data_IF_155646356252
#
_entry.id   IF_155646356252
#
_cell.length_a   1.000
_cell.length_b   1.000
_cell.length_c   1.000
_cell.angle_alpha   90.00
_cell.angle_beta   90.00
_cell.angle_gamma   90.00
#
_symmetry.space_group_name_H-M   'P 1'
#
loop_
_entity.id
_entity.type
_entity.pdbx_description
1 polymer ?
#
# COMPACT_ATOMS: atom_id res chain seq x y z
N UNK A 1 40.50 -22.28 13.00
CA UNK A 1 40.63 -21.86 11.73
C UNK A 1 39.24 -22.93 11.48
N UNK A 2 39.83 -24.27 11.60
CA UNK A 2 39.50 -25.06 11.05
C UNK A 2 37.77 -25.65 12.23
N UNK A 3 37.54 -25.13 13.35
CA UNK A 3 36.16 -25.62 14.08
C UNK A 3 35.46 -24.43 13.51
N UNK A 4 35.94 -23.14 12.59
CA UNK A 4 35.03 -22.43 12.05
C UNK A 4 34.03 -22.90 11.26
N UNK A 5 35.09 -23.32 10.23
CA UNK A 5 34.68 -23.71 9.03
C UNK A 5 33.58 -24.74 8.80
N UNK A 6 33.69 -26.16 10.12
CA UNK A 6 32.95 -27.22 10.41
C UNK A 6 31.59 -26.54 11.23
N UNK A 7 31.16 -25.26 11.59
CA UNK A 7 30.40 -24.69 12.29
C UNK A 7 29.69 -24.12 10.97
N UNK A 8 30.27 -23.55 10.03
CA UNK A 8 29.85 -22.97 8.78
C UNK A 8 28.62 -24.05 7.74
N UNK A 9 29.69 -25.19 7.73
CA UNK A 9 29.08 -26.04 6.73
C UNK A 9 27.64 -26.37 7.91
N UNK A 10 27.75 -26.75 9.15
CA UNK A 10 27.13 -27.80 9.95
C UNK A 10 25.29 -26.63 9.53
N UNK A 11 25.30 -25.24 9.66
CA UNK A 11 24.25 -24.63 9.43
C UNK A 11 24.14 -24.15 8.21
N UNK A 12 25.17 -24.33 6.68
CA UNK A 12 24.65 -24.00 5.01
C UNK A 12 23.45 -24.50 4.73
N UNK A 13 23.69 -26.31 5.36
CA UNK A 13 23.38 -27.48 4.82
C UNK A 13 21.59 -27.48 4.67
N UNK A 14 20.92 -26.91 6.21
CA UNK A 14 19.73 -26.96 5.97
C UNK A 14 18.97 -26.40 5.26
N UNK A 15 19.66 -24.65 5.27
CA UNK A 15 19.11 -23.54 4.42
C UNK A 15 19.07 -23.86 2.65
N UNK A 16 20.30 -24.52 2.27
CA UNK A 16 20.72 -24.99 0.91
C UNK A 16 19.87 -26.28 0.63
N UNK A 17 19.54 -27.42 1.23
CA UNK A 17 18.66 -28.30 1.34
C UNK A 17 17.25 -27.97 1.16
N UNK A 18 16.54 -27.09 2.18
CA UNK A 18 15.41 -26.83 1.98
C UNK A 18 14.86 -25.35 0.75
N UNK A 19 15.87 -24.87 0.55
CA UNK A 19 15.19 -24.30 -0.96
C UNK A 19 15.46 -25.02 -2.20
N UNK A 20 16.09 -26.49 -2.30
CA UNK A 20 16.65 -26.96 -3.39
C UNK A 20 15.19 -28.18 -3.34
N UNK A 21 14.66 -28.61 -2.41
CA UNK A 21 13.72 -29.66 -2.41
C UNK A 21 12.14 -28.69 -2.06
N UNK A 22 12.22 -27.72 -3.37
CA UNK A 22 10.65 -28.21 -3.54
C UNK A 22 9.39 -29.22 -3.74
N UNK A 23 9.17 -30.21 -3.12
CA UNK A 23 8.02 -30.54 -2.80
C UNK A 23 7.83 -30.87 -1.59
N UNK A 24 6.30 -30.41 -1.11
CA UNK A 24 6.29 -31.21 -0.11
C UNK A 24 6.49 -30.53 1.42
N UNK A 25 5.51 -29.25 1.98
CA UNK A 25 5.00 -29.58 3.20
C UNK A 25 5.94 -29.70 4.47
N UNK A 26 7.40 -28.62 5.21
CA UNK A 26 7.75 -28.66 6.58
C UNK A 26 6.68 -27.88 7.00
N UNK A 27 5.60 -27.13 6.55
CA UNK A 27 5.22 -25.77 6.75
C UNK A 27 4.18 -26.16 8.07
N UNK A 28 3.63 -27.38 8.49
CA UNK A 28 2.61 -28.01 9.59
C UNK A 28 3.47 -28.09 10.93
N UNK A 29 4.50 -28.26 11.25
CA UNK A 29 5.24 -28.41 12.80
C UNK A 29 5.63 -27.02 13.06
N UNK A 30 6.06 -26.07 12.08
CA UNK A 30 6.52 -24.62 12.61
C UNK A 30 5.04 -23.92 12.85
N UNK A 31 3.74 -23.92 12.46
CA UNK A 31 2.82 -23.39 12.32
C UNK A 31 2.49 -23.96 13.75
N UNK A 32 2.81 -24.62 14.30
CA UNK A 32 2.13 -25.37 15.94
C UNK A 32 2.86 -25.01 16.97
N UNK A 33 3.81 -24.49 17.24
CA UNK A 33 4.86 -23.74 17.63
C UNK A 33 4.88 -22.01 17.54
N UNK A 34 4.96 -21.77 16.30
CA UNK A 34 4.60 -20.43 16.23
C UNK A 34 3.19 -19.71 16.40
N UNK A 35 2.51 -20.45 15.92
CA UNK A 35 0.81 -20.17 16.37
C UNK A 35 0.63 -20.15 17.71
N UNK A 36 1.96 -20.61 18.77
CA UNK A 36 1.24 -19.79 20.06
C UNK A 36 2.04 -18.68 20.60
N UNK A 37 3.37 -18.56 19.82
CA UNK A 37 3.38 -17.13 20.36
C UNK A 37 2.97 -15.95 19.36
N UNK A 38 2.68 -16.09 18.72
CA UNK A 38 1.69 -15.42 17.39
C UNK A 38 0.41 -14.68 18.19
N UNK A 39 -0.58 -15.54 18.90
CA UNK A 39 -1.02 -15.26 19.35
C UNK A 39 -1.14 -14.93 20.30
N UNK A 40 -0.40 -14.26 21.34
CA UNK A 40 -0.09 -13.97 22.70
C UNK A 40 0.26 -12.41 22.84
N UNK A 41 0.62 -12.02 21.06
CA UNK A 41 1.04 -10.26 21.35
C UNK A 41 -0.17 -10.49 21.04
N UNK A 42 -0.85 -9.64 21.74
CA UNK A 42 -2.25 -8.12 21.62
C UNK A 42 -1.53 -6.80 20.82
N UNK A 43 -2.18 -7.15 19.86
CA UNK A 43 -0.83 -5.93 18.65
C UNK A 43 -1.70 -4.86 18.90
N UNK A 44 -0.91 -3.94 19.47
CA UNK A 44 -1.36 -2.35 19.18
C UNK A 44 -1.12 -2.14 18.01
N UNK A 45 -0.33 -2.74 16.86
CA UNK A 45 -0.46 -1.62 15.64
C UNK A 45 -1.67 -2.26 14.59
N UNK A 46 -2.41 -1.15 14.05
CA UNK A 46 -3.39 -1.33 13.67
C UNK A 46 -3.37 -2.44 12.08
N UNK A 47 -2.62 -3.50 11.98
CA UNK A 47 -2.52 -4.16 10.75
C UNK A 47 -3.87 -4.56 10.26
N UNK A 48 -4.35 -5.27 11.37
CA UNK A 48 -5.57 -6.03 11.00
C UNK A 48 -6.66 -4.55 9.82
N UNK A 49 -6.49 -3.56 10.61
CA UNK A 49 -7.63 -2.61 10.23
C UNK A 49 -6.98 -2.43 8.62
N UNK A 50 -5.94 -2.20 8.66
CA UNK A 50 -4.92 -2.03 7.23
C UNK A 50 -4.93 -3.25 6.10
N UNK A 51 -5.37 -4.42 6.85
CA UNK A 51 -5.07 -5.88 5.58
C UNK A 51 -6.91 -5.55 5.30
N UNK A 52 -7.48 -5.39 6.26
CA UNK A 52 -9.51 -5.61 6.14
C UNK A 52 -9.01 -4.80 5.04
N UNK A 53 -9.09 -2.96 4.75
CA UNK A 53 -9.36 -1.92 3.99
C UNK A 53 -8.37 -2.48 2.51
N UNK A 54 -7.86 -3.26 2.72
CA UNK A 54 -7.33 -4.45 1.57
C UNK A 54 -8.14 -5.18 1.17
N UNK A 55 -9.12 -5.28 1.17
CA UNK A 55 -10.41 -6.23 0.94
C UNK A 55 -9.91 -8.10 1.69
N UNK A 56 -8.71 -7.97 2.49
CA UNK A 56 -7.76 -9.24 2.77
C UNK A 56 -8.39 -9.31 4.38
N UNK A 57 -9.69 -9.85 4.36
CA UNK A 57 -10.74 -10.09 5.83
C UNK A 57 -10.27 -11.32 6.50
N UNK A 58 -9.16 -12.24 6.22
CA UNK A 58 -9.09 -13.90 6.47
C UNK A 58 -8.17 -13.29 7.45
N UNK A 59 -8.21 -13.99 8.82
CA UNK A 59 -7.31 -14.32 10.09
C UNK A 59 -5.78 -15.34 9.06
N UNK A 60 -6.05 -15.97 8.35
CA UNK A 60 -4.92 -16.55 7.61
C UNK A 60 -4.54 -15.26 7.09
N UNK A 61 -4.78 -14.26 6.06
CA UNK A 61 -3.70 -13.31 5.69
C UNK A 61 -3.14 -12.79 6.13
N UNK A 62 -3.76 -12.47 7.31
CA UNK A 62 -2.91 -11.81 8.22
C UNK A 62 -1.94 -12.50 9.18
N UNK A 63 -2.05 -13.85 9.18
CA UNK A 63 -0.95 -14.77 9.74
C UNK A 63 -0.16 -14.64 9.10
N UNK A 64 -0.41 -14.98 7.71
CA UNK A 64 1.01 -15.25 6.37
C UNK A 64 1.52 -13.74 6.08
N UNK A 65 0.60 -12.32 6.52
CA UNK A 65 1.90 -11.09 6.72
C UNK A 65 3.11 -11.07 7.70
N UNK A 66 2.63 -11.87 8.82
CA UNK A 66 3.14 -11.76 9.99
C UNK A 66 4.45 -13.08 9.69
N UNK A 67 4.19 -13.85 9.08
CA UNK A 67 5.01 -14.69 9.02
C UNK A 67 6.08 -14.72 8.19
N UNK A 68 5.53 -13.54 7.47
CA UNK A 68 6.46 -13.07 6.00
C UNK A 68 7.49 -12.19 6.51
N UNK A 69 6.95 -11.03 7.46
CA UNK A 69 7.53 -10.54 8.37
C UNK A 69 8.45 -10.67 9.38
N UNK A 70 8.37 -11.97 10.00
CA UNK A 70 9.16 -12.74 10.70
C UNK A 70 10.25 -12.91 9.96
N UNK A 71 9.84 -13.82 9.06
CA UNK A 71 10.39 -14.91 8.09
C UNK A 71 11.99 -13.71 7.29
N UNK A 72 11.51 -12.62 6.87
CA UNK A 72 12.46 -11.60 6.48
C UNK A 72 13.44 -10.88 7.55
N UNK A 73 12.94 -10.38 8.84
CA UNK A 73 13.61 -10.10 9.78
C UNK A 73 14.38 -11.10 10.35
N UNK A 74 14.28 -12.41 10.43
CA UNK A 74 15.44 -13.72 11.35
C UNK A 74 15.96 -13.70 10.18
N UNK A 75 15.79 -13.86 9.00
CA UNK A 75 16.40 -14.51 7.44
C UNK A 75 17.42 -13.07 7.14
N UNK A 76 17.03 -11.82 7.53
CA UNK A 76 17.98 -10.83 7.11
C UNK A 76 19.15 -10.26 7.95
N UNK A 77 18.06 -10.62 9.29
CA UNK A 77 19.42 -10.28 10.59
C UNK A 77 20.47 -11.48 10.71
N UNK A 78 20.31 -12.65 10.47
CA UNK A 78 20.69 -13.93 10.05
C UNK A 78 22.15 -13.60 9.62
N UNK A 79 21.77 -13.37 8.03
CA UNK A 79 22.51 -13.32 6.86
C UNK A 79 23.62 -11.45 7.11
N UNK A 80 22.92 -10.69 7.58
CA UNK A 80 23.57 -9.65 8.45
C UNK A 80 24.77 -10.32 9.10
N UNK A 81 24.83 -10.75 10.18
CA UNK A 81 25.06 -11.27 10.96
C UNK A 81 26.37 -12.22 10.78
N UNK A 82 26.17 -13.11 9.70
CA UNK A 82 26.84 -13.92 9.26
C UNK A 82 28.14 -12.93 8.45
N UNK A 83 27.66 -12.31 7.55
CA UNK A 83 28.34 -11.64 6.03
C UNK A 83 29.26 -10.45 7.36
N UNK A 84 28.76 -9.97 8.36
CA UNK A 84 29.62 -8.91 9.33
C UNK A 84 30.91 -10.22 10.12
N UNK A 85 30.47 -10.99 10.01
CA UNK A 85 31.51 -11.92 11.02
C UNK A 85 32.71 -12.24 10.37
N UNK A 86 32.40 -12.63 8.67
CA UNK A 86 33.23 -12.96 7.49
C UNK A 86 34.12 -11.72 7.73
N UNK A 87 33.62 -10.38 7.52
CA UNK A 87 34.31 -9.49 7.40
C UNK A 87 35.46 -8.90 8.50
N UNK A 88 35.12 -10.07 9.49
CA UNK A 88 36.55 -9.91 10.46
C UNK A 88 36.04 -8.55 11.36
N UNK A 89 35.48 -8.17 11.76
CA UNK A 89 34.45 -7.13 12.62
C UNK A 89 34.44 -7.76 13.90
N UNK A 90 34.45 -7.05 15.08
CA UNK A 90 34.26 -7.21 16.60
C UNK A 90 32.49 -8.01 16.70
N UNK A 91 32.48 -8.80 17.69
CA UNK A 91 31.52 -9.47 17.27
C UNK A 91 30.17 -8.64 18.16
N UNK A 92 30.91 -7.96 19.04
CA UNK A 92 29.65 -6.44 19.28
C UNK A 92 29.14 -5.71 17.94
N UNK A 93 30.17 -5.58 17.67
CA UNK A 93 29.88 -4.71 16.19
C UNK A 93 28.86 -5.07 15.10
N UNK A 94 29.13 -6.41 14.87
CA UNK A 94 28.03 -7.37 14.08
C UNK A 94 27.01 -7.75 14.56
N UNK A 95 26.68 -7.96 16.16
CA UNK A 95 25.01 -7.79 16.79
C UNK A 95 24.62 -6.22 16.42
N UNK A 96 25.03 -5.45 16.89
CA UNK A 96 24.48 -4.27 16.70
C UNK A 96 23.94 -4.00 15.11
N UNK A 97 24.86 -3.87 14.15
CA UNK A 97 24.32 -3.82 12.97
C UNK A 97 23.31 -5.10 12.39
N UNK A 98 23.49 -5.89 12.64
CA UNK A 98 22.05 -6.96 12.75
C UNK A 98 21.29 -6.62 13.36
N UNK A 99 20.95 -5.88 14.35
CA UNK A 99 20.19 -5.61 15.09
C UNK A 99 19.35 -4.23 14.43
N UNK A 100 20.21 -3.82 13.93
CA UNK A 100 19.72 -2.26 12.58
C UNK A 100 18.81 -2.90 11.83
N UNK A 101 20.12 -3.77 11.07
CA UNK A 101 19.14 -4.00 9.31
C UNK A 101 18.12 -4.84 10.04
N UNK A 102 17.47 -5.63 11.17
CA UNK A 102 16.46 -6.09 11.10
C UNK A 102 15.56 -5.01 11.32
N UNK A 103 15.69 -4.04 11.93
CA UNK A 103 14.42 -2.71 12.06
C UNK A 103 14.25 -2.11 10.63
N UNK A 104 15.24 -2.23 9.97
CA UNK A 104 15.10 -1.50 8.48
C UNK A 104 14.26 -2.17 7.98
N UNK A 105 14.73 -3.47 7.84
CA UNK A 105 13.50 -4.63 7.20
C UNK A 105 12.02 -4.02 7.71
N UNK A 106 11.86 -4.34 9.44
CA UNK A 106 10.75 -4.02 9.43
C UNK A 106 9.81 -2.72 8.64
N UNK A 107 10.50 -1.57 8.77
CA UNK A 107 10.29 -0.46 8.35
C UNK A 107 9.75 -0.50 6.92
N UNK A 108 10.99 -1.41 5.99
CA UNK A 108 10.55 -1.57 4.67
C UNK A 108 8.98 -2.19 4.84
N UNK A 109 8.63 -3.19 5.31
CA UNK A 109 7.85 -3.73 5.00
C UNK A 109 6.67 -2.79 5.50
N UNK A 110 6.59 -2.22 6.61
CA UNK A 110 5.82 -1.48 6.70
C UNK A 110 5.40 -0.16 5.96
N UNK A 111 6.24 0.39 5.18
CA UNK A 111 6.23 1.27 4.14
C UNK A 111 5.70 0.87 3.38
N UNK A 112 5.84 -0.72 2.74
CA UNK A 112 5.72 -0.96 1.49
C UNK A 112 4.19 -1.35 1.51
N UNK A 113 3.04 -1.92 2.89
CA UNK A 113 2.00 -2.22 3.00
C UNK A 113 1.32 -0.80 3.29
N UNK A 114 1.83 0.61 4.07
CA UNK A 114 1.35 1.66 3.62
C UNK A 114 1.25 2.13 2.35
N UNK A 115 2.03 2.41 1.31
CA UNK A 115 1.93 2.26 -0.43
C UNK A 115 0.82 1.59 -0.85
N UNK A 116 0.79 0.18 -0.47
CA UNK A 116 -0.16 -0.42 -1.07
C UNK A 116 -1.56 0.23 -0.93
N UNK A 117 -1.85 0.71 0.52
CA UNK A 117 -3.34 1.30 0.83
C UNK A 117 -3.60 2.25 0.20
N UNK A 118 -2.70 3.42 0.27
CA UNK A 118 -2.52 4.50 -0.26
C UNK A 118 -3.15 4.37 -1.89
N UNK A 119 -1.99 3.44 -2.60
CA UNK A 119 -2.33 3.08 -3.87
C UNK A 119 -3.98 2.51 -3.87
N UNK A 120 -4.61 1.59 -3.40
CA UNK A 120 -5.98 1.68 -3.18
C UNK A 120 -6.99 2.41 -3.21
N UNK A 121 -6.90 3.52 -2.07
CA UNK A 121 -7.17 4.79 -1.99
C UNK A 121 -7.63 5.59 -3.37
N UNK A 122 -6.15 5.52 -3.66
CA UNK A 122 -6.58 6.63 -5.13
C UNK A 122 -7.15 5.68 -6.21
N UNK A 123 -6.66 5.26 -6.45
CA UNK A 123 -7.70 3.66 -7.29
C UNK A 123 -9.29 4.11 -6.95
N UNK A 124 -9.74 3.57 -5.96
CA UNK A 124 -11.18 3.91 -5.71
C UNK A 124 -11.67 5.33 -6.09
N UNK A 125 -10.71 6.13 -5.68
CA UNK A 125 -11.18 7.37 -5.89
C UNK A 125 -11.01 8.09 -7.18
N UNK A 126 -10.33 7.38 -8.19
CA UNK A 126 -10.17 7.63 -9.66
C UNK A 126 -11.35 6.83 -10.25
N UNK A 127 -11.74 5.90 -9.64
CA UNK A 127 -13.12 5.08 -9.91
C UNK A 127 -14.08 5.66 -9.89
N UNK A 128 -14.69 5.98 -8.56
CA UNK A 128 -15.73 7.12 -8.59
C UNK A 128 -16.92 7.50 -9.14
N UNK A 129 -16.08 8.80 -10.02
CA UNK A 129 -16.88 9.67 -10.69
C UNK A 129 -17.64 8.54 -11.40
N UNK A 130 -16.84 7.46 -12.39
CA UNK A 130 -17.60 6.97 -13.42
C UNK A 130 -18.57 6.23 -13.11
N UNK A 131 -18.46 5.56 -11.19
CA UNK A 131 -19.57 4.61 -10.77
C UNK A 131 -20.58 5.62 -10.40
N UNK A 132 -20.90 6.88 -10.02
CA UNK A 132 -21.55 7.57 -9.53
C UNK A 132 -22.43 8.12 -11.14
N UNK A 133 -21.44 8.47 -11.76
CA UNK A 133 -22.41 8.68 -13.31
C UNK A 133 -23.41 7.31 -14.02
N UNK A 134 -22.73 6.04 -13.86
CA UNK A 134 -23.81 4.77 -14.15
C UNK A 134 -24.38 4.51 -13.13
N UNK A 135 -24.84 5.05 -11.93
CA UNK A 135 -25.25 4.58 -10.57
C UNK A 135 -26.66 5.57 -10.65
N UNK A 136 -26.14 6.98 -11.18
CA UNK A 136 -27.06 8.14 -11.60
C UNK A 136 -28.01 7.66 -13.29
N UNK A 137 -27.15 7.38 -13.94
CA UNK A 137 -28.15 6.94 -15.11
C UNK A 137 -29.05 5.77 -14.98
N UNK A 138 -28.70 4.76 -14.27
CA UNK A 138 -29.39 3.57 -13.64
C UNK A 138 -30.73 3.93 -13.22
N UNK A 139 -30.51 4.45 -11.87
CA UNK A 139 -31.19 5.56 -11.26
C UNK A 139 -32.72 5.91 -12.08
N UNK A 140 -32.10 7.20 -13.19
CA UNK A 140 -32.90 7.74 -13.72
C UNK A 140 -33.51 6.97 -15.14
N UNK A 141 -32.86 5.81 -15.64
CA UNK A 141 -33.93 5.05 -16.45
C UNK A 141 -35.17 3.86 -15.24
N UNK A 142 -35.14 4.20 -13.77
CA UNK A 142 -35.97 4.16 -13.40
C UNK A 142 -35.61 2.72 -12.31
N UNK A 143 -34.61 1.93 -12.39
CA UNK A 143 -33.56 1.26 -11.25
C UNK A 143 -33.95 1.49 -10.39
N UNK A 144 -34.37 0.63 -9.19
CA UNK A 144 -34.11 0.64 -7.98
C UNK A 144 -32.53 0.85 -7.56
N UNK A 145 -31.91 2.10 -6.38
CA UNK A 145 -31.04 2.14 -5.64
C UNK A 145 -29.99 0.56 -5.45
N UNK A 146 -30.67 -0.87 -4.93
CA UNK A 146 -30.23 -1.76 -4.88
C UNK A 146 -30.32 -2.59 -6.17
N UNK A 147 -30.71 -2.42 -7.24
CA UNK A 147 -30.62 -2.89 -8.30
C UNK A 147 -29.34 -2.10 -9.24
N UNK A 148 -28.96 -1.07 -9.22
CA UNK A 148 -28.54 -0.04 -9.85
C UNK A 148 -26.91 -0.69 -9.25
N UNK A 149 -26.82 -0.45 -7.97
CA UNK A 149 -25.56 -1.16 -6.93
C UNK A 149 -25.72 -2.18 -7.84
N UNK A 150 -26.31 -3.72 -7.98
CA UNK A 150 -26.01 -4.72 -8.41
C UNK A 150 -25.46 -4.62 -9.25
N UNK A 151 -26.05 -3.80 -10.57
CA UNK A 151 -25.38 -3.59 -12.03
C UNK A 151 -24.04 -3.61 -12.32
N UNK A 152 -23.77 -2.53 -11.22
CA UNK A 152 -22.57 -2.18 -11.09
C UNK A 152 -21.17 -3.16 -11.01
N UNK A 153 -22.08 -3.85 -9.41
CA UNK A 153 -21.37 -4.69 -8.99
C UNK A 153 -20.76 -6.36 -10.19
N UNK A 154 -21.39 -6.34 -11.02
CA UNK A 154 -21.77 -7.37 -12.20
C UNK A 154 -21.23 -6.79 -13.46
N UNK A 155 -20.74 -5.54 -13.58
CA UNK A 155 -20.57 -4.84 -15.19
C UNK A 155 -19.51 -3.88 -15.19
N UNK A 156 -18.79 -3.41 -13.90
CA UNK A 156 -17.96 -2.64 -13.97
C UNK A 156 -16.85 -3.33 -12.73
N UNK A 157 -15.37 -3.38 -13.52
CA UNK A 157 -13.79 -3.76 -13.37
C UNK A 157 -13.29 -3.00 -12.04
N UNK A 158 -13.26 -2.79 -10.83
CA UNK A 158 -12.56 -2.00 -10.14
C UNK A 158 -12.68 -2.72 -8.27
N UNK A 159 -11.86 -1.78 -7.57
CA UNK A 159 -11.76 -1.57 -6.83
C UNK A 159 -13.51 -1.44 -5.54
N UNK A 160 -14.07 -0.29 -6.19
CA UNK A 160 -15.13 0.22 -5.53
C UNK A 160 -16.23 -0.54 -5.90
N UNK A 161 -16.66 -1.31 -7.37
CA UNK A 161 -17.20 -2.07 -8.00
C UNK A 161 -17.44 -3.53 -6.89
N UNK A 162 -16.13 -4.47 -6.33
CA UNK A 162 -16.31 -5.03 -5.23
C UNK A 162 -16.43 -4.95 -4.44
N UNK A 163 -16.28 -3.47 -3.72
CA UNK A 163 -16.95 -3.38 -2.29
C UNK A 163 -19.23 -2.90 -2.37
N UNK A 164 -19.18 -2.55 -4.30
CA UNK A 164 -20.43 -2.46 -3.53
C UNK A 164 -21.30 -4.25 -4.19
N UNK A 165 -20.52 -4.91 -4.74
CA UNK A 165 -20.75 -6.69 -4.41
C UNK A 165 -21.09 -6.87 -2.82
N UNK A 166 -19.79 -6.78 -2.08
CA UNK A 166 -20.00 -6.80 -0.40
C UNK A 166 -21.22 -6.05 -0.09
N UNK A 167 -21.58 -5.04 -0.43
CA UNK A 167 -22.56 -4.52 0.43
C UNK A 167 -23.95 -5.29 -0.15
N UNK A 168 -23.84 -5.55 -1.63
CA UNK A 168 -25.29 -6.60 -1.61
C UNK A 168 -25.19 -7.65 -1.09
N UNK A 169 -24.19 -8.61 -0.76
CA UNK A 169 -24.14 -10.03 0.00
C UNK A 169 -24.44 -9.34 1.24
N UNK A 170 -24.11 -8.36 1.89
CA UNK A 170 -25.03 -7.99 3.25
C UNK A 170 -26.05 -8.11 3.39
N UNK A 171 -26.89 -7.12 2.10
CA UNK A 171 -28.46 -7.08 2.22
C UNK A 171 -28.98 -8.23 2.17
N UNK A 172 -28.15 -9.44 1.00
CA UNK A 172 -29.02 -10.93 0.92
C UNK A 172 -28.44 -11.25 2.15
N UNK A 173 -27.98 -11.03 3.20
CA UNK A 173 -27.99 -12.00 4.38
C UNK A 173 -28.63 -11.40 5.32
N UNK A 174 -29.73 -10.36 4.61
CA UNK A 174 -30.99 -9.60 5.74
C UNK A 174 -30.23 -8.18 6.48
N UNK A 175 -28.72 -7.71 6.27
CA UNK A 175 -28.56 -6.26 6.94
C UNK A 175 -29.73 -5.69 5.97
N UNK A 176 -29.96 -4.63 6.84
CA UNK A 176 -30.73 -3.38 6.35
C UNK A 176 -29.54 -2.38 5.35
N UNK A 177 -30.01 -1.78 4.32
CA UNK A 177 -29.45 -0.91 3.06
C UNK A 177 -28.40 0.09 3.63
N UNK A 178 -29.23 0.78 4.84
CA UNK A 178 -28.50 2.29 5.52
C UNK A 178 -27.14 1.39 6.01
N UNK A 179 -27.35 0.14 7.16
CA UNK A 179 -26.21 -0.12 7.86
C UNK A 179 -25.00 -0.61 6.80
N UNK A 180 -25.42 -1.28 5.94
CA UNK A 180 -24.42 -2.59 5.14
C UNK A 180 -23.80 -1.14 3.93
N UNK A 181 -24.40 0.11 3.19
CA UNK A 181 -23.85 1.19 3.05
C UNK A 181 -23.13 1.75 4.21
N UNK A 182 -23.54 1.92 5.14
CA UNK A 182 -22.45 2.98 6.49
C UNK A 182 -21.28 2.01 6.68
N UNK A 183 -21.42 0.36 6.45
CA UNK A 183 -19.96 -0.60 6.59
C UNK A 183 -19.38 -0.14 5.90
N UNK A 184 -20.03 -0.22 4.54
CA UNK A 184 -18.85 0.11 3.18
C UNK A 184 -18.13 1.46 3.55
N UNK A 185 -18.85 2.12 3.99
CA UNK A 185 -18.06 3.77 4.59
C UNK A 185 -17.37 3.90 5.59
N UNK A 186 -17.41 2.58 6.11
CA UNK A 186 -15.88 2.83 7.41
C UNK A 186 -14.63 1.45 6.85
N UNK A 187 -15.44 0.92 5.83
CA UNK A 187 -14.38 -0.31 5.08
C UNK A 187 -13.43 0.71 4.52
N UNK A 188 -13.79 1.30 3.53
CA UNK A 188 -13.25 1.98 2.26
C UNK A 188 -12.14 3.49 2.80
N UNK A 189 -12.40 3.42 3.91
CA UNK A 189 -11.66 4.96 4.60
C UNK A 189 -11.17 5.89 3.44
N UNK A 190 -12.15 6.34 2.64
CA UNK A 190 -11.59 7.37 1.89
C UNK A 190 -13.11 8.40 2.15
N UNK A 191 -12.70 9.81 2.42
CA UNK A 191 -13.30 10.66 2.72
C UNK A 191 -14.57 11.27 2.20
N UNK A 192 -13.95 11.04 0.70
CA UNK A 192 -15.08 11.88 -0.47
C UNK A 192 -15.98 10.41 -0.74
N UNK A 193 -15.95 8.86 0.05
CA UNK A 193 -16.78 7.91 -0.52
C UNK A 193 -17.89 8.08 0.97
N UNK A 194 -17.36 8.69 2.03
CA UNK A 194 -18.03 8.10 3.51
C UNK A 194 -18.92 9.29 2.77
N UNK A 195 -18.20 10.62 2.61
CA UNK A 195 -19.64 11.80 2.35
C UNK A 195 -20.47 11.27 1.61
N UNK A 196 -20.48 10.73 0.40
CA UNK A 196 -21.42 10.39 -0.53
C UNK A 196 -22.21 9.05 -0.23
N UNK A 197 -21.53 8.02 0.78
CA UNK A 197 -22.71 7.02 1.60
C UNK A 197 -23.25 7.86 2.33
N UNK A 198 -23.07 8.31 3.75
CA UNK A 198 -23.68 9.56 4.26
C UNK A 198 -24.56 9.88 3.45
N UNK A 199 -24.63 10.72 2.69
CA UNK A 199 -25.56 11.39 1.72
C UNK A 199 -26.64 10.48 1.54
N UNK A 200 -26.03 9.20 0.26
CA UNK A 200 -27.47 8.24 -0.49
C UNK A 200 -28.03 8.00 1.06
N UNK A 201 -27.51 7.36 2.12
CA UNK A 201 -28.12 7.00 3.44
C UNK A 201 -29.37 8.04 3.60
N UNK A 202 -29.13 9.12 3.77
CA UNK A 202 -30.25 10.26 4.43
C UNK A 202 -30.97 10.49 3.26
N UNK A 203 -30.68 10.42 1.84
CA UNK A 203 -31.86 10.58 1.04
C UNK A 203 -32.33 9.67 0.69
N UNK A 204 -32.02 8.74 0.86
CA UNK A 204 -32.93 7.49 0.96
C UNK A 204 -33.91 7.53 2.01
N UNK A 205 -33.60 7.80 3.33
CA UNK A 205 -34.18 7.93 4.28
C UNK A 205 -35.20 9.03 4.34
N UNK A 206 -34.86 10.21 3.94
CA UNK A 206 -35.88 11.44 4.07
C UNK A 206 -36.55 11.56 2.64
N UNK A 207 -36.67 10.33 1.76
CA UNK A 207 -36.83 10.29 0.30
C UNK A 207 -36.76 11.66 -0.87
N UNK A 208 -35.60 11.95 -0.78
CA UNK A 208 -35.03 13.39 -1.18
C UNK A 208 -34.87 12.55 -2.55
N UNK A 209 -34.76 13.74 -3.58
CA UNK A 209 -34.49 12.98 -5.09
C UNK A 209 -33.17 12.56 -5.37
N UNK A 210 -32.90 11.48 -5.15
CA UNK A 210 -31.87 10.78 -4.88
C UNK A 210 -31.16 11.08 -6.50
N UNK A 211 -31.47 11.21 -7.58
CA UNK A 211 -31.07 11.85 -8.55
C UNK A 211 -29.72 12.81 -8.52
N UNK A 212 -30.43 13.94 -7.81
CA UNK A 212 -29.76 15.37 -7.26
C UNK A 212 -28.75 15.16 -6.61
N UNK A 213 -29.12 14.21 -5.66
CA UNK A 213 -27.16 13.69 -4.83
C UNK A 213 -26.65 13.29 -5.35
N UNK A 214 -26.71 12.10 -6.27
CA UNK A 214 -25.61 11.43 -6.89
C UNK A 214 -25.16 12.53 -7.88
N UNK A 215 -26.09 13.37 -8.72
CA UNK A 215 -25.33 14.22 -9.50
C UNK A 215 -24.55 15.57 -9.28
N UNK A 216 -24.88 15.76 -7.55
CA UNK A 216 -23.90 16.84 -6.97
C UNK A 216 -22.77 16.17 -6.89
N UNK A 217 -22.36 15.03 -6.24
CA UNK A 217 -21.43 14.31 -6.03
C UNK A 217 -20.57 13.78 -6.84
N UNK A 218 -21.11 13.19 -8.46
CA UNK A 218 -20.61 13.40 -9.92
C UNK A 218 -19.73 14.66 -10.12
N UNK A 219 -20.23 15.86 -10.09
CA UNK A 219 -19.66 17.04 -10.48
C UNK A 219 -18.47 16.89 -9.54
N UNK A 220 -18.73 16.88 -7.90
CA UNK A 220 -17.84 17.29 -7.12
C UNK A 220 -16.38 16.31 -7.48
N UNK A 221 -17.33 15.06 -7.84
CA UNK A 221 -16.31 13.92 -8.26
C UNK A 221 -14.98 14.21 -9.47
N UNK A 222 -15.98 14.57 -10.45
CA UNK A 222 -15.12 15.19 -11.75
C UNK A 222 -14.25 16.00 -10.88
N UNK A 223 -14.35 17.43 -10.03
CA UNK A 223 -13.96 18.69 -10.26
C UNK A 223 -12.50 18.05 -9.68
N UNK A 224 -12.88 17.12 -7.95
CA UNK A 224 -11.70 16.67 -7.80
C UNK A 224 -10.00 15.81 -8.68
N UNK A 225 -10.97 15.33 -9.56
CA UNK A 225 -9.80 14.39 -10.10
C UNK A 225 -9.15 15.45 -11.04
N UNK A 226 -10.13 16.35 -11.29
CA UNK A 226 -9.20 17.39 -12.83
C UNK A 226 -8.29 18.17 -11.73
N UNK A 227 -8.49 18.30 -10.25
CA UNK A 227 -7.46 19.26 -9.80
C UNK A 227 -6.75 18.28 -9.32
N UNK A 228 -6.62 17.40 -9.02
CA UNK A 228 -5.61 16.03 -8.90
C UNK A 228 -4.37 16.40 -10.32
N UNK A 229 -5.02 16.19 -10.98
CA UNK A 229 -4.76 15.93 -12.65
C UNK A 229 -3.77 16.83 -12.29
N UNK A 230 -3.88 18.83 -12.62
CA UNK A 230 -3.87 19.82 -12.12
C UNK A 230 -2.35 19.84 -11.46
N UNK A 231 -2.54 19.59 -10.16
CA UNK A 231 -1.64 19.79 -9.43
C UNK A 231 -0.62 18.94 -9.83
N UNK A 232 -0.73 17.51 -9.78
CA UNK A 232 0.10 16.74 -10.43
C UNK A 232 1.18 17.41 -11.85
N UNK A 233 0.45 18.21 -12.39
CA UNK A 233 1.13 18.67 -13.11
C UNK A 233 1.95 19.64 -13.60
N UNK A 234 1.79 20.72 -12.52
CA UNK A 234 1.88 21.66 -11.80
C UNK A 234 3.34 21.24 -10.88
N UNK A 235 2.75 19.80 -10.26
CA UNK A 235 4.45 19.49 -9.60
C UNK A 235 5.62 18.86 -10.38
N UNK A 236 5.06 18.19 -11.65
CA UNK A 236 6.06 18.01 -12.37
C UNK A 236 6.89 19.15 -13.06
N UNK A 237 5.55 20.25 -13.09
CA UNK A 237 6.83 21.45 -13.59
C UNK A 237 7.74 21.92 -13.00
N UNK A 238 7.31 22.07 -11.51
CA UNK A 238 8.33 22.22 -10.43
C UNK A 238 9.78 21.54 -10.63
N UNK A 239 9.22 20.28 -10.47
CA UNK A 239 10.39 19.24 -10.54
C UNK A 239 11.32 19.37 -11.65
N UNK A 240 10.48 19.80 -12.75
CA UNK A 240 11.34 20.05 -13.72
C UNK A 240 12.77 21.31 -13.72
N UNK A 241 11.97 22.46 -12.97
CA UNK A 241 13.35 23.67 -12.28
C UNK A 241 14.45 23.10 -11.80
N UNK A 242 14.02 21.90 -10.75
CA UNK A 242 15.31 21.43 -10.21
C UNK A 242 16.67 21.21 -10.88
N UNK A 243 16.58 20.38 -11.75
CA UNK A 243 17.53 19.89 -12.67
C UNK A 243 17.84 21.64 -13.41
N UNK A 244 17.28 21.98 -14.12
CA UNK A 244 17.55 23.34 -15.17
C UNK A 244 18.48 23.88 -14.02
N UNK A 245 18.16 24.13 -13.06
CA UNK A 245 18.74 25.43 -12.09
C UNK A 245 19.88 24.83 -11.62
N UNK A 246 19.81 24.05 -11.04
CA UNK A 246 21.00 23.17 -10.16
C UNK A 246 22.35 22.57 -11.01
N UNK A 247 21.99 22.03 -12.32
CA UNK A 247 22.60 21.37 -12.84
C UNK A 247 23.10 22.32 -14.56
N UNK A 248 22.01 23.04 -15.36
CA UNK A 248 22.56 24.03 -16.28
C UNK A 248 22.87 25.36 -15.88
N UNK A 249 22.70 26.24 -14.89
CA UNK A 249 23.05 26.80 -14.41
C UNK A 249 24.80 27.07 -13.92
N UNK A 250 25.12 26.39 -13.02
CA UNK A 250 26.64 25.77 -12.59
C UNK A 250 27.73 25.56 -13.88
N UNK A 251 26.55 24.37 -14.96
CA UNK A 251 27.79 24.41 -16.19
C UNK A 251 28.03 25.42 -16.93
N UNK A 252 26.98 26.33 -16.84
CA UNK A 252 26.99 27.76 -17.92
C UNK A 252 27.99 28.64 -17.10
N UNK A 253 28.33 28.89 -15.69
CA UNK A 253 28.86 29.30 -15.09
C UNK A 253 30.28 28.97 -15.41
N UNK A 254 30.59 27.75 -15.01
CA UNK A 254 31.75 27.23 -15.56
C UNK A 254 32.96 27.22 -17.08
N UNK A 255 31.59 27.48 -17.87
CA UNK A 255 31.90 27.61 -19.34
C UNK A 255 32.35 28.81 -19.57
N UNK A 256 31.25 29.67 -18.97
CA UNK A 256 31.52 31.53 -18.95
C UNK A 256 33.18 31.53 -18.33
N UNK A 257 33.57 30.97 -17.02
CA UNK A 257 34.64 31.53 -16.84
C UNK A 257 35.92 31.12 -17.60
N UNK A 258 35.54 29.90 -17.95
CA UNK A 258 36.63 29.06 -17.99
C UNK A 258 37.43 30.01 -19.01
N UNK A 259 37.77 30.85 -20.13
CA UNK A 259 38.24 31.63 -21.02
C UNK A 259 39.13 32.70 -20.07
N UNK A 260 38.64 33.37 -19.08
CA UNK A 260 38.78 34.49 -18.69
C UNK A 260 40.16 33.66 -17.49
N UNK A 261 39.97 32.62 -16.65
CA UNK A 261 41.05 31.70 -15.76
C UNK A 261 41.77 31.24 -16.65
N UNK A 262 42.14 31.18 -18.04
CA UNK A 262 43.17 30.63 -18.57
C UNK A 262 44.16 31.55 -18.89
N UNK A 263 43.36 33.00 -19.38
CA UNK A 263 43.97 33.80 -19.92
C UNK A 263 45.09 34.55 -18.39
N UNK A 264 44.78 34.74 -17.16
CA UNK A 264 45.03 35.42 -16.08
C UNK A 264 46.22 34.45 -15.74
N UNK A 265 46.22 33.21 -16.41
CA UNK A 265 46.82 32.14 -15.98
C UNK A 265 48.43 32.25 -16.66
N UNK A 266 47.85 32.84 -17.51
CA UNK A 266 48.83 32.91 -19.10
C UNK A 266 50.21 33.97 -18.78
N UNK A 267 49.73 35.24 -17.83
CA UNK A 267 50.15 36.55 -17.23
C UNK A 267 50.75 36.43 -15.76
N UNK A 268 50.28 35.15 -15.02
CA UNK A 268 51.38 34.85 -14.25
C UNK A 268 52.82 33.74 -14.24
N UNK A 269 53.05 33.35 -15.36
CA UNK A 269 54.22 32.77 -15.60
C UNK A 269 54.96 33.29 -16.10
#
# INVERSE_FOLDING_TARGET
MIQILLVSMLFAIPGALLIALNDIDPLLELESRSRKAAISSRDRTNIHARLEELGRRCERDYQNFRIRQFGYCCSGAALALVLLLMAGKSPLSAFVFSAIFGVIVLVIIDRELTSQIKKHRVAIEAEFPAIIEMMTLAIAAGETPMQAMLRIADSAQGELSKEFAVVIDEIRAGQPLHVALDSMGRRVKSVMIRRFVDAVITATLRGAPLIEVLSRHAVEARGNQRNRVLSAAGKAEISMMIPVVFLILPISILFALWPSLTNLNLFAS
#
